data_IF_039404168002
#
_entry.id   IF_039404168002
#
_cell.length_a   1.000
_cell.length_b   1.000
_cell.length_c   1.000
_cell.angle_alpha   90.00
_cell.angle_beta   90.00
_cell.angle_gamma   90.00
#
_symmetry.space_group_name_H-M   'P 1'
#
loop_
_entity.id
_entity.type
_entity.pdbx_description
1 polymer ?
#
# COMPACT_ATOMS: atom_id res chain seq x y z
N UNK A 1 8.42 7.11 31.49
CA UNK A 1 6.79 7.12 30.78
C UNK A 1 7.29 7.60 29.21
N UNK A 2 7.16 6.72 28.40
CA UNK A 2 6.88 7.19 27.40
C UNK A 2 5.29 8.02 26.37
N UNK A 3 5.29 8.77 26.51
CA UNK A 3 4.23 10.07 25.99
C UNK A 3 3.66 9.38 24.76
N UNK A 4 2.27 8.94 24.96
CA UNK A 4 1.63 8.16 23.44
C UNK A 4 1.42 9.52 23.09
N UNK A 5 2.01 9.65 21.31
CA UNK A 5 1.59 10.48 20.98
C UNK A 5 0.32 9.75 19.76
N UNK A 6 -0.97 10.89 20.40
CA UNK A 6 -2.14 10.42 19.39
C UNK A 6 -1.51 11.05 18.23
N UNK A 7 -1.60 10.29 17.52
CA UNK A 7 -1.62 10.76 15.89
C UNK A 7 -3.05 11.30 15.69
N UNK A 8 -2.90 12.45 15.54
CA UNK A 8 -3.93 13.34 14.66
C UNK A 8 -4.31 12.99 13.09
N UNK A 9 -5.46 11.98 13.37
CA UNK A 9 -5.75 11.66 12.29
C UNK A 9 -7.30 12.15 11.91
N UNK A 10 -7.23 12.83 10.72
CA UNK A 10 -8.49 13.30 9.83
C UNK A 10 -9.40 12.04 9.39
N UNK A 11 -10.52 11.74 10.02
CA UNK A 11 -11.25 10.92 8.88
C UNK A 11 -11.93 11.68 7.83
N UNK A 12 -11.19 11.01 5.93
CA UNK A 12 -11.42 11.56 5.50
C UNK A 12 -12.86 10.53 4.44
N UNK A 13 -13.79 10.45 4.74
CA UNK A 13 -14.61 9.61 4.00
C UNK A 13 -14.83 9.91 2.52
N UNK A 14 -14.70 8.43 1.40
CA UNK A 14 -14.91 8.37 0.14
C UNK A 14 -16.45 7.83 -0.05
N UNK A 15 -16.79 8.75 -0.88
CA UNK A 15 -18.20 8.22 -1.21
C UNK A 15 -18.29 7.57 -2.65
N UNK A 16 -18.63 6.10 -2.61
CA UNK A 16 -19.55 5.78 -3.91
C UNK A 16 -20.36 6.24 -4.30
N UNK A 17 -20.81 6.26 -6.19
CA UNK A 17 -21.98 6.50 -6.55
C UNK A 17 -22.63 5.09 -6.66
N UNK A 18 -23.95 4.81 -7.39
CA UNK A 18 -24.52 3.81 -7.95
C UNK A 18 -23.33 3.20 -8.99
N UNK A 19 -22.93 3.76 -9.73
CA UNK A 19 -21.94 3.58 -11.03
C UNK A 19 -20.77 2.59 -10.49
N UNK A 20 -20.46 2.70 -9.58
CA UNK A 20 -19.01 2.28 -8.24
C UNK A 20 -19.03 0.93 -7.98
N UNK A 21 -20.57 0.26 -7.95
CA UNK A 21 -20.91 -0.88 -7.34
C UNK A 21 -20.23 -2.36 -7.52
N UNK A 22 -19.82 -2.14 -8.51
CA UNK A 22 -18.88 -3.49 -9.41
C UNK A 22 -17.14 -3.27 -9.06
N UNK A 23 -17.09 -1.94 -8.88
CA UNK A 23 -15.96 -1.10 -8.52
C UNK A 23 -15.24 -1.25 -7.24
N UNK A 24 -16.61 -0.91 -6.18
CA UNK A 24 -16.46 -1.31 -5.37
C UNK A 24 -16.15 -2.88 -4.27
N UNK A 25 -16.93 -3.41 -5.25
CA UNK A 25 -16.87 -4.84 -4.81
C UNK A 25 -15.41 -5.39 -5.16
N UNK A 26 -14.92 -5.25 -6.17
CA UNK A 26 -13.35 -5.37 -6.24
C UNK A 26 -12.72 -5.32 -5.26
N UNK A 27 -12.59 -4.27 -4.72
CA UNK A 27 -11.86 -3.42 -3.66
C UNK A 27 -12.06 -4.27 -2.81
N UNK A 28 -13.30 -4.58 -2.07
CA UNK A 28 -13.23 -5.10 -1.16
C UNK A 28 -12.80 -6.88 -1.24
N UNK A 29 -13.27 -7.33 -2.39
CA UNK A 29 -12.19 -8.69 -3.03
C UNK A 29 -10.98 -8.53 -1.97
N UNK A 30 -10.30 -7.46 -2.67
CA UNK A 30 -8.71 -7.27 -3.36
C UNK A 30 -8.11 -7.07 -1.73
N UNK A 31 -8.90 -6.45 -0.96
CA UNK A 31 -8.60 -6.13 0.42
C UNK A 31 -8.85 -7.15 1.29
N UNK A 32 -10.16 -7.62 1.03
CA UNK A 32 -10.28 -9.29 1.58
C UNK A 32 -8.76 -10.32 1.44
N UNK A 33 -8.65 -10.00 0.22
CA UNK A 33 -7.32 -11.29 0.11
C UNK A 33 -6.22 -11.21 0.48
N UNK A 34 -5.63 -9.68 0.78
CA UNK A 34 -4.60 -9.30 1.20
C UNK A 34 -4.59 -8.88 2.72
N UNK A 35 -5.60 -8.92 3.44
CA UNK A 35 -5.87 -8.80 4.66
C UNK A 35 -5.64 -7.17 5.24
N UNK A 36 -6.45 -6.49 3.92
CA UNK A 36 -6.96 -5.20 4.51
C UNK A 36 -8.02 -4.67 4.67
N UNK A 37 -8.42 -3.60 5.25
CA UNK A 37 -9.21 -2.62 5.27
C UNK A 37 -9.78 -2.08 3.95
N UNK A 38 -10.95 -1.57 3.33
CA UNK A 38 -11.30 -1.11 1.60
C UNK A 38 -10.44 0.07 1.75
N UNK A 39 -10.46 0.71 3.36
CA UNK A 39 -9.85 2.26 3.29
C UNK A 39 -8.36 1.90 3.02
N UNK A 40 -7.41 0.90 3.67
CA UNK A 40 -6.47 0.37 3.64
C UNK A 40 -5.37 -0.01 2.30
N UNK A 41 -6.78 -0.60 1.35
CA UNK A 41 -6.70 -0.88 0.24
C UNK A 41 -6.65 0.06 -0.40
N UNK A 42 -7.88 1.18 -0.65
CA UNK A 42 -7.46 2.43 -0.90
C UNK A 42 -6.72 3.38 -1.26
N UNK A 43 -5.63 2.85 0.10
CA UNK A 43 -4.61 4.10 0.46
C UNK A 43 -3.26 3.37 -0.39
N UNK A 44 -3.31 2.04 -0.30
CA UNK A 44 -2.28 1.48 -1.20
C UNK A 44 -2.52 1.35 -2.54
N UNK A 45 -3.40 1.39 -3.09
CA UNK A 45 -3.42 1.90 -4.52
C UNK A 45 -2.89 2.88 -4.75
N UNK A 46 -3.64 4.35 -3.81
CA UNK A 46 -2.84 5.28 -4.07
C UNK A 46 -1.39 5.65 -3.94
N UNK A 47 -1.10 5.08 -2.84
CA UNK A 47 0.46 5.16 -2.67
C UNK A 47 1.01 4.47 -3.65
N UNK A 48 1.14 3.15 -4.32
CA UNK A 48 1.60 2.63 -5.65
C UNK A 48 1.02 3.82 -6.89
N UNK A 49 0.08 4.29 -7.42
CA UNK A 49 -0.57 5.17 -7.75
C UNK A 49 0.77 6.37 -8.17
N UNK A 50 0.56 6.80 -7.01
CA UNK A 50 1.83 8.27 -6.96
C UNK A 50 3.44 7.82 -7.13
N UNK A 51 3.25 6.72 -6.72
CA UNK A 51 5.03 6.13 -7.03
C UNK A 51 5.53 6.17 -8.48
N UNK A 52 4.08 5.43 -9.47
CA UNK A 52 3.78 4.60 -11.10
C UNK A 52 3.74 6.36 -11.44
N UNK A 53 3.09 7.33 -11.06
CA UNK A 53 3.02 8.86 -11.86
C UNK A 53 4.72 9.37 -11.84
N UNK A 54 5.30 9.47 -10.65
CA UNK A 54 6.80 9.94 -10.55
C UNK A 54 7.87 8.87 -11.22
N UNK A 55 7.31 7.47 -11.60
CA UNK A 55 8.52 6.82 -12.28
C UNK A 55 7.97 5.68 -13.17
N UNK A 56 7.61 6.58 -14.53
CA UNK A 56 6.35 5.71 -15.49
C UNK A 56 7.12 4.82 -16.32
N UNK A 57 8.53 4.54 -16.03
CA UNK A 57 9.31 3.76 -16.53
C UNK A 57 9.21 2.41 -16.39
N UNK A 58 9.07 2.64 -14.45
CA UNK A 58 9.03 1.24 -13.78
C UNK A 58 7.75 0.61 -13.67
N UNK A 59 7.80 -0.60 -13.94
CA UNK A 59 6.26 -1.50 -14.29
C UNK A 59 6.22 -1.63 -13.20
N UNK A 60 4.50 -1.61 -12.68
CA UNK A 60 3.95 -2.29 -11.13
C UNK A 60 4.50 -2.74 -10.41
N UNK A 61 5.14 -4.25 -10.68
CA UNK A 61 5.70 -5.13 -10.40
C UNK A 61 7.05 -5.31 -9.35
N UNK A 62 7.76 -4.25 -10.50
CA UNK A 62 9.07 -3.65 -9.90
C UNK A 62 8.65 -2.60 -8.83
N UNK A 63 7.84 -2.38 -8.79
CA UNK A 63 7.51 -1.25 -7.48
C UNK A 63 7.18 -1.84 -6.75
N UNK A 64 6.10 -2.91 -6.68
CA UNK A 64 6.26 -3.63 -4.92
C UNK A 64 6.88 -4.51 -4.83
N UNK A 65 7.70 -4.90 -5.67
CA UNK A 65 9.02 -5.72 -5.40
C UNK A 65 9.97 -4.91 -4.45
N UNK A 66 10.13 -3.49 -4.97
CA UNK A 66 11.30 -2.67 -4.37
C UNK A 66 10.76 -2.75 -2.60
N UNK A 67 9.10 -2.42 -2.67
CA UNK A 67 8.42 -1.52 -1.09
C UNK A 67 8.29 -2.73 -0.48
N UNK A 68 8.22 -4.30 -0.84
CA UNK A 68 8.43 -5.96 0.04
C UNK A 68 9.93 -5.66 0.37
N UNK A 69 11.11 -5.66 -0.35
CA UNK A 69 12.54 -5.42 -0.17
C UNK A 69 12.99 -4.22 1.04
N UNK A 70 12.23 -3.52 0.68
CA UNK A 70 12.25 -2.29 1.75
C UNK A 70 11.55 -2.81 2.95
N UNK A 71 10.81 -3.44 3.26
CA UNK A 71 10.23 -3.65 4.48
C UNK A 71 11.09 -4.98 4.86
N UNK A 72 11.43 -5.63 4.16
CA UNK A 72 12.45 -7.03 4.80
C UNK A 72 13.89 -6.79 5.17
N UNK A 73 13.94 -5.47 4.52
CA UNK A 73 15.31 -4.66 5.01
C UNK A 73 15.27 -4.37 6.63
N UNK A 74 13.96 -3.39 6.49
CA UNK A 74 13.70 -2.77 7.58
C UNK A 74 13.65 -4.04 8.69
N UNK A 75 12.79 -5.27 8.21
CA UNK A 75 12.80 -6.14 9.31
C UNK A 75 14.00 -7.35 9.44
N UNK A 76 14.79 -6.74 8.92
CA UNK A 76 16.25 -7.46 9.11
C UNK A 76 16.36 -8.80 7.96
N UNK A 77 15.88 -9.28 7.61
CA UNK A 77 15.38 -10.52 6.68
C UNK A 77 16.12 -10.05 4.71
N UNK A 78 17.28 -9.77 5.56
CA UNK A 78 18.52 -9.60 4.10
C UNK A 78 19.93 -10.21 4.78
N UNK A 79 20.11 -10.94 3.70
CA UNK A 79 22.02 -11.46 3.66
C UNK A 79 22.86 -10.70 3.30
N UNK A 80 23.87 -10.21 3.84
CA UNK A 80 25.12 -9.75 2.61
C UNK A 80 25.30 -10.51 1.62
N UNK A 81 25.46 -9.74 0.17
CA UNK A 81 25.53 -10.23 -0.85
C UNK A 81 26.89 -10.56 -1.08
N UNK A 82 27.26 -11.76 -1.36
CA UNK A 82 28.93 -12.60 -1.35
C UNK A 82 29.41 -12.41 -2.60
N UNK A 83 30.08 -11.10 -3.12
CA UNK A 83 30.82 -11.08 -4.08
C UNK A 83 31.87 -12.20 -4.58
N UNK A 84 32.16 -13.08 -5.36
CA UNK A 84 32.77 -14.35 -5.51
C UNK A 84 33.00 -13.90 -7.18
#
# INVERSE_FOLDING_TARGET
MPRTLKRDTTPVAVRFGEEDGEFLALIRARASAHHRSVSGQLKHYAHIALIAEDNPDLPLSMIQGILEGQEELRAGLVEPYQWG
#
